data_IF_624032445812
#
_entry.id   IF_624032445812
#
_cell.length_a   1.000
_cell.length_b   1.000
_cell.length_c   1.000
_cell.angle_alpha   90.00
_cell.angle_beta   90.00
_cell.angle_gamma   90.00
#
_symmetry.space_group_name_H-M   'P 1'
#
loop_
_entity.id
_entity.type
_entity.pdbx_description
1 polymer ?
#
# COMPACT_ATOMS: atom_id res chain seq x y z
N UNK A 1 -9.18 2.33 -6.35
CA UNK A 1 -9.46 3.23 -5.11
C UNK A 1 -8.78 4.35 -5.08
N UNK A 2 -9.40 5.20 -4.65
CA UNK A 2 -8.91 6.78 -4.58
C UNK A 2 -8.61 6.91 -2.96
N UNK A 3 -7.40 8.20 -2.88
CA UNK A 3 -7.08 8.25 -2.04
C UNK A 3 -7.71 8.71 -0.68
N UNK A 4 -9.00 9.65 -1.42
CA UNK A 4 -9.95 9.41 -0.05
C UNK A 4 -10.86 8.25 0.54
N UNK A 5 -11.27 7.36 -0.93
CA UNK A 5 -11.55 5.94 0.33
C UNK A 5 -11.05 5.31 0.81
N UNK A 6 -9.73 5.28 0.72
CA UNK A 6 -8.65 4.52 1.43
C UNK A 6 -8.37 5.31 2.51
N UNK A 7 -7.98 6.79 2.62
CA UNK A 7 -8.28 7.26 4.11
C UNK A 7 -9.32 7.37 4.97
N UNK A 8 -10.12 7.06 4.43
CA UNK A 8 -11.72 6.47 5.32
C UNK A 8 -11.89 5.47 6.36
N UNK A 9 -11.32 4.77 5.29
CA UNK A 9 -10.96 2.96 5.65
C UNK A 9 -10.01 2.63 6.20
N UNK A 10 -9.00 3.14 6.39
CA UNK A 10 -7.20 3.10 6.72
C UNK A 10 -6.85 4.13 7.62
N UNK A 11 -6.56 4.04 8.81
CA UNK A 11 -5.82 5.10 9.43
C UNK A 11 -4.62 5.45 9.27
N UNK A 12 -3.76 6.22 9.30
CA UNK A 12 -2.27 6.44 9.51
C UNK A 12 -1.41 4.91 10.62
N UNK A 13 -0.85 4.09 10.12
CA UNK A 13 -0.59 3.20 11.10
C UNK A 13 -0.92 1.86 11.10
N UNK A 14 -1.95 1.47 9.88
CA UNK A 14 -2.39 0.85 9.47
C UNK A 14 -1.52 -0.57 8.99
N UNK A 15 -1.58 -1.35 8.89
CA UNK A 15 -0.48 -2.95 8.32
C UNK A 15 -1.16 -3.46 7.43
N UNK A 16 -0.59 -3.50 6.50
CA UNK A 16 -0.68 -4.53 5.43
C UNK A 16 0.21 -5.26 5.10
N UNK A 17 -0.17 -6.49 4.05
CA UNK A 17 1.01 -7.40 3.56
C UNK A 17 1.53 -6.80 1.77
N UNK A 18 2.62 -6.19 1.99
CA UNK A 18 3.51 -5.70 0.81
C UNK A 18 3.76 -6.78 0.02
N UNK A 19 3.49 -7.29 -1.26
CA UNK A 19 3.88 -7.90 -1.74
C UNK A 19 3.92 -7.69 -3.62
N UNK A 20 5.19 -7.15 -3.62
CA UNK A 20 5.55 -6.51 -4.77
C UNK A 20 5.72 -7.71 -6.15
N UNK A 21 5.47 -9.01 -5.88
CA UNK A 21 5.55 -10.14 -6.94
C UNK A 21 4.47 -11.10 -6.37
N UNK A 22 3.06 -11.10 -7.40
CA UNK A 22 1.87 -11.76 -6.90
C UNK A 22 2.33 -13.26 -6.72
N UNK A 23 3.32 -13.58 -7.71
CA UNK A 23 3.43 -15.16 -7.81
C UNK A 23 4.81 -15.42 -6.29
N UNK A 24 5.42 -14.70 -5.56
CA UNK A 24 6.21 -14.98 -4.58
C UNK A 24 5.34 -15.18 -3.29
N UNK A 25 5.18 -15.70 -2.90
CA UNK A 25 4.05 -16.28 -1.10
C UNK A 25 4.58 -15.47 -0.39
N UNK A 26 5.67 -14.84 -0.10
CA UNK A 26 5.67 -14.37 1.02
C UNK A 26 5.71 -12.50 0.60
N UNK A 27 4.82 -11.85 1.48
CA UNK A 27 4.81 -10.56 1.25
C UNK A 27 5.66 -9.99 2.92
N UNK A 28 5.74 -8.73 3.15
CA UNK A 28 6.45 -8.40 4.37
C UNK A 28 5.30 -7.63 4.83
N UNK A 29 4.98 -7.88 5.96
CA UNK A 29 4.34 -6.94 7.05
C UNK A 29 4.93 -4.86 6.97
N UNK A 30 3.89 -4.60 6.32
CA UNK A 30 4.26 -2.78 6.62
C UNK A 30 3.15 -2.54 7.25
N UNK A 31 3.58 -0.93 7.35
CA UNK A 31 2.62 -0.11 8.07
C UNK A 31 2.77 0.91 7.04
N UNK A 32 1.44 1.94 7.03
CA UNK A 32 1.45 3.29 6.85
C UNK A 32 2.02 4.63 7.77
N UNK A 33 2.66 5.24 6.70
CA UNK A 33 3.55 6.34 7.25
C UNK A 33 2.54 7.72 7.35
N UNK A 34 1.78 8.22 6.35
CA UNK A 34 1.30 9.06 5.91
C UNK A 34 -0.26 8.72 5.47
N UNK A 35 -1.53 9.36 5.25
CA UNK A 35 -2.23 9.68 4.56
C UNK A 35 -1.92 9.08 2.83
N UNK A 36 -3.10 8.52 1.94
CA UNK A 36 -2.82 8.19 0.88
C UNK A 36 -3.42 9.51 -0.03
N UNK A 37 -2.25 9.48 -1.15
CA UNK A 37 -2.34 10.70 -2.06
C UNK A 37 -2.74 10.66 -3.18
N UNK A 38 -3.80 10.92 -4.32
CA UNK A 38 -3.68 10.63 -6.04
C UNK A 38 -2.71 11.75 -6.50
N UNK A 39 -1.81 10.50 -7.55
CA UNK A 39 -0.81 11.23 -8.34
C UNK A 39 -1.63 11.28 -9.55
N UNK A 40 -1.30 12.35 -10.74
CA UNK A 40 -1.78 12.11 -11.76
C UNK A 40 -2.30 11.12 -12.34
N UNK A 41 -1.17 10.32 -12.33
CA UNK A 41 -1.76 8.36 -13.02
C UNK A 41 -2.07 7.30 -11.94
N UNK A 42 -1.78 7.44 -10.55
CA UNK A 42 -2.35 6.83 -9.29
C UNK A 42 -2.45 6.90 -8.51
N UNK A 43 -2.67 6.15 -7.42
CA UNK A 43 -2.83 6.62 -5.88
C UNK A 43 -1.51 5.81 -5.23
N UNK A 44 -1.38 6.49 -4.18
CA UNK A 44 0.17 5.98 -3.56
C UNK A 44 0.01 6.28 -1.94
N UNK A 45 0.78 5.50 -1.16
CA UNK A 45 0.75 5.52 0.14
C UNK A 45 1.83 5.37 0.99
N UNK A 46 2.91 5.93 1.91
CA UNK A 46 4.16 6.26 2.36
C UNK A 46 4.27 4.69 3.31
N UNK A 47 5.19 4.31 3.06
CA UNK A 47 5.26 2.33 3.89
C UNK A 47 6.54 2.21 4.31
N UNK A 48 6.38 1.86 5.85
CA UNK A 48 7.54 1.51 6.65
C UNK A 48 8.80 0.73 6.09
N UNK A 49 8.59 0.09 4.93
CA UNK A 49 9.28 -0.73 4.27
C UNK A 49 9.74 -0.46 3.20
N UNK A 50 10.98 -0.72 2.49
CA UNK A 50 11.13 -0.14 1.48
C UNK A 50 10.92 -0.96 -0.10
N UNK A 51 10.90 -0.96 -1.25
CA UNK A 51 11.16 0.34 -1.70
C UNK A 51 10.40 1.09 -2.14
N UNK A 52 10.91 2.29 -1.71
CA UNK A 52 9.80 3.57 -0.69
C UNK A 52 8.63 3.58 -1.71
N UNK A 53 8.58 2.95 -3.67
CA UNK A 53 7.21 3.33 -4.14
C UNK A 53 7.22 2.14 -4.82
N UNK A 54 5.88 1.62 -5.25
CA UNK A 54 5.82 0.03 -5.76
C UNK A 54 4.32 0.27 -6.11
N UNK A 55 4.27 -0.25 -7.10
CA UNK A 55 2.97 -0.49 -8.14
C UNK A 55 1.79 -1.14 -7.51
N UNK A 56 0.76 -0.46 -7.36
CA UNK A 56 -0.47 -1.08 -6.15
C UNK A 56 -1.21 -2.45 -7.20
N UNK A 57 -0.76 -2.37 -9.17
CA UNK A 57 -1.14 -3.83 -9.34
C UNK A 57 -0.45 -5.31 -8.96
N UNK A 58 0.55 -4.96 -8.12
CA UNK A 58 1.19 -5.70 -8.18
C UNK A 58 0.80 -6.06 -6.07
N UNK A 59 0.25 -5.30 -5.85
CA UNK A 59 -0.24 -5.44 -4.32
C UNK A 59 -1.44 -6.50 -4.41
N UNK A 60 -1.57 -7.62 -3.28
CA UNK A 60 -2.73 -8.45 -3.07
C UNK A 60 -2.76 -8.48 -1.99
N UNK A 61 -4.19 -8.47 -1.18
CA UNK A 61 -4.77 -8.58 -0.13
C UNK A 61 -4.27 -9.82 0.68
N UNK A 62 -4.57 -10.33 1.65
CA UNK A 62 -3.82 -11.28 2.48
C UNK A 62 -5.19 -11.90 2.94
N UNK A 63 -5.21 -12.99 3.29
CA UNK A 63 -6.55 -13.60 3.79
C UNK A 63 -5.88 -15.11 3.89
#
# INVERSE_FOLDING_TARGET
MKAEQFNQCYPVGATFIYQPNRILKEGALIRTLDRAKDLITCTVVEINVGPYFENILWLKPDH
#
